data_IF_029715821999
#
_entry.id   IF_029715821999
#
_cell.length_a   1.000
_cell.length_b   1.000
_cell.length_c   1.000
_cell.angle_alpha   90.00
_cell.angle_beta   90.00
_cell.angle_gamma   90.00
#
_symmetry.space_group_name_H-M   'P 1'
#
loop_
_entity.id
_entity.type
_entity.pdbx_description
1 polymer ?
#
# COMPACT_ATOMS: atom_id res chain seq x y z
N UNK A 1 2.71 20.55 42.86
CA UNK A 1 1.33 20.56 42.79
C UNK A 1 1.20 18.88 42.77
N UNK A 2 2.19 17.95 42.42
CA UNK A 2 2.55 16.49 42.33
C UNK A 2 2.53 15.82 43.32
N UNK A 3 2.88 16.37 44.43
CA UNK A 3 3.58 15.52 45.38
C UNK A 3 2.38 15.30 46.45
N UNK A 4 1.19 15.98 46.86
CA UNK A 4 0.26 15.49 47.87
C UNK A 4 -1.24 15.00 47.29
N UNK A 5 -0.73 14.41 45.98
CA UNK A 5 -1.58 13.19 45.28
C UNK A 5 -1.56 11.83 45.79
N UNK A 6 -0.31 11.01 45.97
CA UNK A 6 0.37 10.09 46.32
C UNK A 6 0.07 9.43 47.48
N UNK A 7 -0.32 11.14 48.91
CA UNK A 7 -0.16 10.09 49.98
C UNK A 7 -1.66 9.59 50.81
N UNK A 8 -2.60 10.29 50.17
CA UNK A 8 -4.06 10.04 50.41
C UNK A 8 -4.45 8.37 50.11
N UNK A 9 -4.26 7.61 49.20
CA UNK A 9 -4.79 6.59 49.14
C UNK A 9 -4.05 5.36 50.17
N UNK A 10 -2.92 5.69 50.80
CA UNK A 10 -1.93 4.70 51.37
C UNK A 10 -2.20 4.60 52.82
N UNK A 11 -2.43 5.77 53.18
CA UNK A 11 -2.87 5.86 54.81
C UNK A 11 -4.07 5.37 55.15
N UNK A 12 -4.81 4.67 54.70
CA UNK A 12 -6.65 4.28 54.78
C UNK A 12 -6.63 2.71 54.67
N UNK A 13 -5.23 2.47 54.24
CA UNK A 13 -5.48 0.35 54.19
C UNK A 13 -4.64 0.16 55.13
N UNK A 14 -5.26 -0.76 56.36
CA UNK A 14 -5.42 -0.91 57.78
C UNK A 14 -4.18 -2.50 57.42
N UNK A 15 -3.13 -1.77 57.77
CA UNK A 15 -2.05 -3.01 57.30
C UNK A 15 -1.80 -4.19 58.16
N UNK A 16 -3.07 -4.80 58.91
CA UNK A 16 -2.80 -5.70 59.26
C UNK A 16 -3.71 -6.74 59.46
N UNK A 17 -4.89 -6.82 58.12
CA UNK A 17 -5.31 -7.51 57.70
C UNK A 17 -5.13 -7.82 56.15
N UNK A 18 -3.58 -7.87 55.52
CA UNK A 18 -3.30 -8.03 54.71
C UNK A 18 -2.87 -9.42 54.20
N UNK A 19 -3.68 -10.37 54.49
CA UNK A 19 -3.25 -11.92 54.52
C UNK A 19 -3.24 -12.23 52.95
N UNK A 20 -2.37 -13.08 52.05
CA UNK A 20 -2.20 -13.07 50.82
C UNK A 20 -3.53 -14.09 50.28
N UNK A 21 -4.61 -14.13 51.02
CA UNK A 21 -5.94 -15.03 50.33
C UNK A 21 -7.11 -13.62 50.05
N UNK A 22 -6.59 -12.39 50.52
CA UNK A 22 -7.87 -11.72 49.95
C UNK A 22 -7.96 -10.90 48.68
N UNK A 23 -9.32 -11.65 48.42
CA UNK A 23 -9.64 -11.91 46.70
C UNK A 23 -9.21 -10.37 45.91
N UNK A 24 -9.67 -9.13 46.96
CA UNK A 24 -9.63 -8.09 45.90
C UNK A 24 -7.71 -7.39 45.82
N UNK A 25 -6.87 -8.19 46.47
CA UNK A 25 -5.59 -7.88 46.58
C UNK A 25 -4.89 -8.96 45.34
N UNK A 26 -5.56 -10.38 45.30
CA UNK A 26 -5.27 -11.20 44.09
C UNK A 26 -5.60 -10.73 42.78
N UNK A 27 -6.79 -10.15 42.57
CA UNK A 27 -7.78 -9.62 41.53
C UNK A 27 -6.90 -8.16 40.99
N UNK A 28 -6.44 -7.54 42.06
CA UNK A 28 -5.06 -6.36 41.70
C UNK A 28 -4.55 -6.63 41.47
N UNK A 29 -3.65 -7.64 41.67
CA UNK A 29 -2.05 -8.08 41.59
C UNK A 29 -2.40 -8.68 40.17
N UNK A 30 -3.30 -9.51 40.07
CA UNK A 30 -3.37 -10.38 38.54
C UNK A 30 -3.66 -9.30 37.46
N UNK A 31 -4.97 -8.14 38.04
CA UNK A 31 -4.46 -6.90 36.66
C UNK A 31 -3.29 -6.17 36.53
N UNK A 32 -2.86 -5.73 37.51
CA UNK A 32 -1.48 -5.15 37.47
C UNK A 32 -0.34 -6.55 36.71
N UNK A 33 -0.40 -7.57 36.81
CA UNK A 33 0.71 -8.75 35.85
C UNK A 33 -0.07 -8.59 34.98
N UNK A 34 -0.85 -8.59 34.34
CA UNK A 34 -2.01 -8.33 33.34
C UNK A 34 -1.42 -6.81 32.32
N UNK A 35 -1.76 -6.35 32.65
CA UNK A 35 -1.45 -4.93 32.56
C UNK A 35 0.42 -4.84 31.84
N UNK A 36 1.54 -5.06 32.88
CA UNK A 36 2.62 -5.29 32.83
C UNK A 36 2.90 -6.35 31.46
N UNK A 37 2.31 -7.09 31.43
CA UNK A 37 2.12 -8.79 30.05
C UNK A 37 1.78 -7.90 28.78
N UNK A 38 0.90 -6.45 29.17
CA UNK A 38 0.56 -6.07 27.86
C UNK A 38 1.15 -5.04 27.18
N UNK A 39 2.03 -4.38 28.38
CA UNK A 39 3.30 -3.56 28.03
C UNK A 39 4.50 -3.99 27.38
N UNK A 40 4.90 -5.36 28.15
CA UNK A 40 5.83 -6.07 27.40
C UNK A 40 5.53 -6.47 25.72
N UNK A 41 4.64 -7.06 25.87
CA UNK A 41 3.90 -7.18 24.58
C UNK A 41 3.95 -6.10 23.22
N UNK A 42 3.44 -4.77 23.74
CA UNK A 42 3.42 -3.63 23.07
C UNK A 42 5.15 -3.26 22.66
N UNK A 43 6.38 -3.16 23.81
CA UNK A 43 7.29 -2.96 23.33
C UNK A 43 7.86 -3.74 22.37
N UNK A 44 7.33 -5.23 22.64
CA UNK A 44 8.07 -6.45 21.90
C UNK A 44 7.70 -6.16 20.19
N UNK A 45 6.50 -5.69 19.93
CA UNK A 45 5.75 -5.45 18.54
C UNK A 45 6.60 -3.79 18.40
N UNK A 46 6.85 -2.99 18.70
CA UNK A 46 7.45 -1.68 18.48
C UNK A 46 8.93 -1.87 17.83
N UNK A 47 9.82 -2.88 18.97
CA UNK A 47 10.77 -3.30 18.96
C UNK A 47 11.31 -3.61 17.30
N UNK A 48 10.51 -4.91 16.62
CA UNK A 48 10.23 -5.32 15.50
C UNK A 48 10.76 -4.35 14.67
N UNK A 49 10.06 -2.68 14.68
CA UNK A 49 10.46 -1.97 13.55
C UNK A 49 9.45 -2.18 12.41
N UNK A 50 8.70 -3.06 12.22
CA UNK A 50 7.76 -3.45 10.92
C UNK A 50 6.53 -2.86 11.22
N UNK A 51 5.66 -2.48 12.52
CA UNK A 51 4.45 -2.50 12.50
C UNK A 51 3.98 -0.72 12.01
N UNK A 52 4.02 -0.02 11.45
CA UNK A 52 3.44 1.66 11.42
C UNK A 52 1.77 1.74 11.48
N UNK A 53 1.77 3.27 11.69
CA UNK A 53 0.42 3.67 11.94
C UNK A 53 0.27 5.22 11.58
N UNK A 54 -0.36 5.43 10.67
CA UNK A 54 -0.71 7.19 10.44
C UNK A 54 -2.40 8.05 11.14
N UNK A 55 -2.39 6.79 12.25
CA UNK A 55 -3.45 6.89 13.39
C UNK A 55 -4.87 6.89 12.95
N UNK A 56 -5.15 6.19 12.04
CA UNK A 56 -6.17 5.26 11.23
C UNK A 56 -6.42 4.32 10.75
N UNK A 57 -4.74 3.60 10.20
CA UNK A 57 -4.49 2.77 9.45
C UNK A 57 -3.34 2.28 9.89
N UNK A 58 -2.93 0.63 9.80
CA UNK A 58 -2.22 0.01 10.35
C UNK A 58 -1.58 -0.55 9.29
N UNK A 59 -0.26 -0.46 9.16
CA UNK A 59 0.78 -0.78 7.79
C UNK A 59 1.68 -1.52 8.67
N UNK A 60 1.92 -2.75 7.41
CA UNK A 60 3.06 -3.95 8.10
C UNK A 60 4.64 -3.38 6.93
N UNK A 61 5.89 -3.29 7.55
CA UNK A 61 6.88 -3.06 6.55
C UNK A 61 7.46 -4.66 6.07
N UNK A 62 7.70 -4.73 5.35
CA UNK A 62 8.73 -5.97 4.46
C UNK A 62 9.67 -5.58 4.38
N UNK A 63 10.88 -4.95 4.92
CA UNK A 63 11.75 -4.43 4.43
C UNK A 63 13.12 -4.91 3.40
N UNK A 64 13.06 -6.39 3.03
CA UNK A 64 13.12 -6.68 2.18
C UNK A 64 13.08 -6.76 0.33
N UNK A 65 12.03 -5.86 0.61
CA UNK A 65 11.40 -5.62 -0.37
C UNK A 65 10.75 -4.21 -1.01
N UNK A 66 11.01 -3.23 0.85
CA UNK A 66 11.09 -1.71 1.07
C UNK A 66 9.50 -1.90 0.78
N UNK A 67 9.01 -2.59 0.87
CA UNK A 67 7.15 -2.56 0.99
C UNK A 67 6.83 -2.29 1.92
N UNK A 68 5.74 -1.37 2.52
CA UNK A 68 4.90 -0.70 3.21
C UNK A 68 3.42 -0.63 2.89
N UNK A 69 2.89 -2.12 3.52
CA UNK A 69 1.48 -2.81 3.25
C UNK A 69 0.36 -2.19 4.20
N UNK A 70 -0.90 -1.42 3.78
CA UNK A 70 -2.15 -1.44 4.90
C UNK A 70 -2.80 -2.37 4.96
N UNK A 71 -2.36 -2.81 6.01
CA UNK A 71 -4.07 -3.77 6.94
C UNK A 71 -4.97 -3.50 6.49
N UNK A 72 -5.40 -4.87 6.85
CA UNK A 72 -7.06 -4.55 6.57
C UNK A 72 -7.55 -4.45 8.19
N UNK A 73 -8.46 -3.46 7.93
CA UNK A 73 -10.01 -2.97 9.02
C UNK A 73 -10.88 -4.05 10.29
N UNK A 74 -10.73 -3.43 10.95
CA UNK A 74 -12.06 -4.24 11.82
C UNK A 74 -11.73 -5.53 12.74
N UNK A 75 -12.69 -6.46 12.30
CA UNK A 75 -12.32 -7.66 12.47
C UNK A 75 -11.03 -8.32 12.07
N UNK A 76 -10.79 -7.80 10.87
CA UNK A 76 -9.77 -8.47 10.11
C UNK A 76 -8.56 -8.48 10.61
N UNK A 77 -8.66 -7.08 11.06
CA UNK A 77 -7.66 -6.61 11.82
C UNK A 77 -6.85 -7.31 12.65
N UNK A 78 -7.80 -7.40 13.53
CA UNK A 78 -7.57 -8.71 14.95
C UNK A 78 -7.43 -10.22 14.30
N UNK A 79 -7.58 -10.46 13.47
CA UNK A 79 -7.75 -11.97 12.80
C UNK A 79 -6.17 -11.38 12.14
N UNK A 80 -5.42 -10.36 12.05
CA UNK A 80 -4.34 -10.10 10.86
C UNK A 80 -3.58 -10.94 12.44
N UNK A 81 -3.65 -9.75 13.55
CA UNK A 81 -2.62 -9.66 14.60
C UNK A 81 -2.56 -10.79 15.42
N UNK A 82 -3.41 -11.35 15.61
CA UNK A 82 -3.45 -13.07 16.21
C UNK A 82 -2.86 -14.31 15.39
N UNK A 83 -2.85 -14.20 14.12
CA UNK A 83 -2.57 -15.12 13.14
C UNK A 83 -0.66 -14.63 13.04
N UNK A 84 -0.63 -13.72 12.77
CA UNK A 84 0.96 -13.00 12.38
C UNK A 84 1.72 -12.59 13.29
N UNK A 85 1.35 -11.64 14.40
CA UNK A 85 1.88 -11.39 15.28
C UNK A 85 2.08 -11.78 16.68
N UNK A 86 0.99 -11.92 17.71
CA UNK A 86 0.73 -12.35 18.21
C UNK A 86 1.52 -13.94 18.80
N UNK A 87 0.89 -15.20 17.40
CA UNK A 87 1.22 -16.27 17.39
C UNK A 87 2.57 -16.64 17.86
N UNK A 88 3.77 -15.89 17.04
CA UNK A 88 4.92 -15.59 16.64
C UNK A 88 5.38 -15.56 18.15
N UNK A 89 4.74 -14.49 19.02
CA UNK A 89 5.08 -13.72 20.32
C UNK A 89 4.83 -14.70 21.49
N UNK A 90 4.13 -15.96 21.07
CA UNK A 90 3.41 -16.66 22.39
C UNK A 90 1.90 -16.19 22.78
N UNK A 91 1.76 -15.12 22.34
CA UNK A 91 0.07 -14.70 22.69
C UNK A 91 -1.00 -14.87 22.08
N UNK A 92 -0.86 -15.79 21.76
CA UNK A 92 -2.15 -16.15 21.07
C UNK A 92 -3.59 -16.86 21.81
N UNK A 93 -3.00 -16.81 22.89
CA UNK A 93 -4.84 -17.12 23.56
C UNK A 93 -5.15 -15.62 24.24
N UNK A 94 -4.81 -14.34 23.83
CA UNK A 94 -5.43 -13.08 23.96
C UNK A 94 -6.69 -12.95 23.50
N UNK A 95 -7.43 -12.27 24.71
CA UNK A 95 -8.83 -12.05 24.30
C UNK A 95 -9.35 -10.80 23.09
N UNK A 96 -10.03 -11.03 22.38
CA UNK A 96 -10.30 -10.07 21.12
C UNK A 96 -10.27 -8.59 21.62
N UNK A 97 -11.19 -8.32 23.19
CA UNK A 97 -11.07 -6.87 23.89
C UNK A 97 -9.53 -6.45 24.17
N UNK A 98 -8.70 -7.49 24.46
CA UNK A 98 -7.47 -7.42 24.58
C UNK A 98 -6.42 -6.60 23.38
N UNK A 99 -7.03 -7.69 22.61
CA UNK A 99 -6.27 -7.05 21.01
C UNK A 99 -6.53 -6.11 20.55
N UNK A 100 -7.37 -5.60 20.72
CA UNK A 100 -8.74 -3.90 20.56
C UNK A 100 -7.73 -2.79 21.74
N UNK A 101 -7.63 -3.68 22.48
CA UNK A 101 -7.01 -2.57 23.80
C UNK A 101 -5.92 -1.91 23.45
N UNK A 102 -5.08 -3.02 22.96
CA UNK A 102 -3.48 -3.19 22.55
C UNK A 102 -3.12 -2.56 21.16
N UNK A 103 -4.37 -2.78 20.15
CA UNK A 103 -4.31 -2.06 18.62
C UNK A 103 -4.57 -0.60 19.12
N UNK A 104 -5.75 -0.05 19.74
CA UNK A 104 -5.86 1.16 20.53
C UNK A 104 -4.88 2.07 20.81
N UNK A 105 -3.79 1.56 21.62
CA UNK A 105 -2.88 1.93 22.13
C UNK A 105 -1.57 1.94 21.27
N UNK A 106 -1.61 1.33 20.44
CA UNK A 106 -0.46 0.94 19.31
C UNK A 106 -0.88 2.18 18.27
N UNK A 107 -2.04 2.56 18.12
CA UNK A 107 -2.19 3.93 17.34
C UNK A 107 -1.85 4.90 17.42
N UNK A 108 -1.95 5.69 18.69
CA UNK A 108 -1.53 6.75 19.31
C UNK A 108 -0.14 6.75 19.78
N UNK A 109 0.85 5.83 19.53
CA UNK A 109 2.04 5.41 20.00
C UNK A 109 3.06 6.42 18.81
N UNK A 110 3.79 7.28 19.21
CA UNK A 110 4.79 8.06 18.36
C UNK A 110 5.83 7.39 17.40
N UNK A 111 6.08 6.18 18.13
CA UNK A 111 7.95 5.04 17.45
C UNK A 111 7.11 4.67 16.45
N UNK A 112 5.86 3.91 16.49
CA UNK A 112 5.19 3.72 15.25
C UNK A 112 4.39 4.60 14.22
N UNK A 113 4.29 6.06 14.62
CA UNK A 113 3.41 6.80 13.38
C UNK A 113 4.98 6.93 11.88
N UNK A 114 3.83 7.41 11.25
CA UNK A 114 4.02 7.38 9.85
C UNK A 114 3.41 8.39 9.21
N UNK A 115 3.81 9.50 8.76
CA UNK A 115 3.19 10.43 8.15
C UNK A 115 2.83 10.07 6.47
N UNK A 116 2.01 10.44 5.83
CA UNK A 116 1.50 10.09 4.70
C UNK A 116 2.45 10.31 3.61
N UNK A 117 3.36 11.84 4.11
CA UNK A 117 4.08 12.28 2.88
C UNK A 117 5.42 11.65 2.91
N UNK A 118 5.56 10.65 3.79
CA UNK A 118 6.55 9.33 3.35
C UNK A 118 6.56 8.75 2.04
N UNK A 119 5.35 8.80 1.70
CA UNK A 119 5.37 7.56 0.27
C UNK A 119 5.37 8.97 -0.84
N UNK A 120 5.21 9.99 -0.29
CA UNK A 120 4.96 11.21 -1.75
C UNK A 120 6.78 11.22 -2.28
N UNK A 121 7.51 11.22 -1.49
CA UNK A 121 9.24 11.72 -1.85
C UNK A 121 9.51 10.46 -2.31
N UNK A 122 8.72 9.62 -3.02
CA UNK A 122 9.86 8.24 -3.77
C UNK A 122 8.88 8.36 -5.53
N UNK A 123 8.33 9.22 -6.01
CA UNK A 123 7.59 9.60 -6.96
C UNK A 123 8.72 9.39 -8.28
N UNK A 124 10.02 9.67 -7.70
CA UNK A 124 10.87 9.52 -9.10
C UNK A 124 11.64 8.25 -9.24
N UNK A 125 11.03 7.61 -8.59
CA UNK A 125 11.59 5.81 -8.14
C UNK A 125 10.44 4.80 -8.40
N UNK A 126 11.38 3.54 -8.74
CA UNK A 126 10.53 2.47 -9.57
C UNK A 126 11.02 1.13 -8.61
N UNK A 127 9.72 0.95 -7.20
CA UNK A 127 10.23 -0.25 -6.66
C UNK A 127 10.40 -1.74 -6.97
N UNK A 128 11.97 -2.10 -7.39
CA UNK A 128 11.47 -3.72 -8.10
C UNK A 128 12.06 -4.39 -6.62
N UNK A 129 11.70 -6.06 -6.82
CA UNK A 129 11.65 -7.35 -5.60
C UNK A 129 13.40 -6.67 -5.01
N UNK A 130 14.80 -6.94 -6.20
CA UNK A 130 16.05 -6.44 -5.70
C UNK A 130 16.11 -4.81 -5.55
N UNK A 131 15.61 -3.99 -5.58
CA UNK A 131 16.31 -2.60 -5.78
C UNK A 131 15.51 -1.40 -6.11
N UNK A 132 15.48 -0.60 -6.58
CA UNK A 132 15.34 1.25 -6.66
C UNK A 132 15.43 1.19 -7.83
N UNK A 133 14.97 1.83 -9.23
CA UNK A 133 14.99 2.68 -10.30
C UNK A 133 14.85 3.73 -10.01
N UNK A 134 15.67 5.16 -10.12
CA UNK A 134 15.59 6.35 -10.41
C UNK A 134 15.17 6.63 -11.73
N UNK A 135 14.22 7.40 -12.27
CA UNK A 135 13.22 7.58 -13.54
C UNK A 135 14.06 8.33 -13.91
N UNK A 136 14.77 9.51 -13.49
CA UNK A 136 15.51 10.72 -13.76
C UNK A 136 16.50 10.25 -14.60
N UNK A 137 17.87 9.60 -13.72
CA UNK A 137 19.11 9.12 -14.02
C UNK A 137 19.15 8.47 -14.65
N UNK A 138 18.51 6.85 -14.77
CA UNK A 138 18.26 5.63 -14.99
C UNK A 138 19.38 4.65 -14.30
N UNK A 139 19.70 5.36 -12.75
CA UNK A 139 20.61 4.59 -12.08
C UNK A 139 19.47 3.46 -11.07
N UNK A 140 20.16 2.13 -11.03
CA UNK A 140 19.49 0.94 -10.32
C UNK A 140 20.46 1.33 -9.31
N UNK A 141 19.91 1.08 -7.86
CA UNK A 141 20.34 0.99 -6.57
C UNK A 141 19.39 -0.54 -5.83
N UNK A 142 20.62 -1.54 -5.81
CA UNK A 142 20.00 -2.53 -4.54
C UNK A 142 19.96 -2.25 -3.57
N UNK A 143 20.51 -1.83 -2.91
CA UNK A 143 20.38 -1.12 -1.31
C UNK A 143 20.02 0.17 -1.37
N UNK A 144 18.71 0.78 -1.52
CA UNK A 144 17.97 1.77 -1.91
C UNK A 144 17.30 2.26 0.13
N UNK A 145 17.82 3.13 0.39
CA UNK A 145 16.68 3.63 1.37
C UNK A 145 15.02 4.16 1.15
N UNK A 146 14.16 4.30 1.84
CA UNK A 146 12.95 4.67 1.34
C UNK A 146 11.89 3.55 1.79
N UNK A 147 10.74 3.88 1.74
CA UNK A 147 9.71 2.76 1.97
C UNK A 147 8.65 3.16 0.39
N UNK A 148 7.96 1.77 0.11
CA UNK A 148 7.02 2.33 -1.50
C UNK A 148 5.67 1.70 -0.45
N UNK A 149 4.98 2.12 -1.35
CA UNK A 149 3.42 1.47 -0.58
C UNK A 149 2.66 0.06 -1.90
N UNK A 150 3.87 -0.17 -3.07
CA UNK A 150 3.88 -0.80 -4.01
C UNK A 150 4.90 -1.20 -4.30
N UNK A 151 5.30 -2.46 -4.52
CA UNK A 151 6.66 -3.09 -5.57
C UNK A 151 6.04 -3.77 -6.75
N UNK A 152 6.68 -3.75 -7.78
CA UNK A 152 6.70 -4.73 -9.11
C UNK A 152 7.11 -5.93 -8.63
N UNK A 153 6.86 -6.50 -9.30
CA UNK A 153 6.89 -8.61 -8.76
C UNK A 153 7.61 -9.08 -9.81
N UNK A 154 8.44 -8.39 -10.15
CA UNK A 154 9.37 -8.63 -10.62
C UNK A 154 11.30 -8.25 -10.47
N UNK A 155 12.18 -8.35 -10.98
CA UNK A 155 13.59 -8.16 -10.70
C UNK A 155 14.01 -7.38 -11.64
N UNK A 156 14.86 -5.79 -11.39
CA UNK A 156 15.29 -5.52 -12.29
C UNK A 156 16.52 -6.24 -12.91
N UNK A 157 16.89 -5.86 -14.25
CA UNK A 157 17.75 -6.29 -14.43
C UNK A 157 18.64 -5.36 -16.19
N UNK A 158 20.11 -4.65 -15.90
CA UNK A 158 20.72 -4.03 -16.85
C UNK A 158 21.10 -5.12 -18.09
N UNK A 159 21.27 -5.88 -18.05
CA UNK A 159 21.74 -7.26 -18.74
C UNK A 159 20.46 -7.18 -19.99
N UNK A 160 20.57 -7.43 -21.16
CA UNK A 160 19.66 -8.05 -22.43
C UNK A 160 19.46 -9.62 -22.13
N UNK A 161 18.66 -9.57 -21.35
CA UNK A 161 17.97 -11.44 -21.21
C UNK A 161 17.23 -11.67 -22.47
N UNK A 162 17.66 -13.04 -23.22
CA UNK A 162 16.38 -13.69 -23.68
C UNK A 162 15.36 -13.89 -23.40
N UNK A 163 14.50 -12.35 -23.49
CA UNK A 163 12.70 -12.16 -22.89
C UNK A 163 12.31 -12.74 -24.36
N UNK A 164 10.81 -13.38 -23.79
CA UNK A 164 10.02 -14.02 -24.35
C UNK A 164 8.95 -13.09 -24.71
N UNK A 165 8.90 -12.03 -23.76
CA UNK A 165 7.84 -10.86 -23.82
C UNK A 165 7.88 -10.17 -24.88
N UNK A 166 9.04 -9.64 -25.29
CA UNK A 166 8.58 -8.78 -26.90
C UNK A 166 8.00 -9.74 -27.98
N UNK A 167 8.55 -10.91 -28.07
CA UNK A 167 7.64 -11.72 -29.28
C UNK A 167 6.18 -12.54 -28.84
N UNK A 168 6.14 -12.15 -27.36
CA UNK A 168 4.61 -12.44 -27.13
C UNK A 168 3.88 -11.33 -27.58
N UNK A 169 4.64 -9.88 -26.78
CA UNK A 169 3.83 -8.63 -27.50
C UNK A 169 3.42 -8.65 -28.79
N UNK A 170 4.51 -8.89 -29.61
CA UNK A 170 4.39 -8.97 -31.06
C UNK A 170 3.48 -9.89 -31.97
N UNK A 171 3.14 -11.11 -31.33
CA UNK A 171 2.01 -11.86 -31.28
C UNK A 171 0.87 -11.19 -30.98
N UNK A 172 0.73 -10.67 -30.05
CA UNK A 172 -0.51 -9.73 -29.91
C UNK A 172 -0.79 -8.40 -30.74
N UNK A 173 0.03 -8.07 -31.06
CA UNK A 173 0.44 -6.96 -32.27
C UNK A 173 -0.18 -7.42 -33.51
N UNK A 174 0.35 -8.41 -33.74
CA UNK A 174 -0.46 -9.56 -34.98
C UNK A 174 0.70 -9.51 -36.20
N UNK A 175 2.12 -8.56 -36.07
CA UNK A 175 3.04 -8.33 -37.00
C UNK A 175 3.47 -9.43 -36.98
N UNK A 176 4.08 -10.11 -38.11
CA UNK A 176 5.23 -11.21 -37.96
C UNK A 176 6.49 -10.69 -37.71
N UNK A 177 7.41 -11.83 -36.70
CA UNK A 177 8.31 -11.22 -36.33
C UNK A 177 9.24 -12.33 -36.28
N UNK A 178 10.82 -11.54 -36.38
CA UNK A 178 12.22 -12.10 -36.34
C UNK A 178 12.60 -11.22 -34.95
N UNK A 179 12.46 -12.20 -33.91
CA UNK A 179 12.93 -11.36 -32.60
C UNK A 179 14.54 -11.37 -32.46
N UNK A 180 15.15 -12.00 -32.89
CA UNK A 180 16.73 -11.89 -32.62
C UNK A 180 16.92 -10.41 -33.45
N UNK A 181 16.15 -9.50 -33.81
CA UNK A 181 16.37 -8.27 -34.64
C UNK A 181 15.18 -7.21 -34.28
N UNK A 182 14.87 -7.07 -33.25
CA UNK A 182 13.96 -5.39 -33.41
C UNK A 182 14.75 -4.80 -34.20
N UNK A 183 15.68 -4.55 -34.62
CA UNK A 183 16.64 -3.70 -35.86
C UNK A 183 16.04 -3.87 -37.09
N UNK A 184 15.66 -5.69 -37.54
CA UNK A 184 14.98 -5.78 -38.63
C UNK A 184 13.90 -5.51 -39.31
N UNK A 185 12.95 -5.08 -37.94
CA UNK A 185 11.44 -4.67 -38.52
C UNK A 185 11.67 -3.76 -39.16
N UNK A 186 9.81 -3.16 -39.65
CA UNK A 186 10.19 -2.27 -40.52
C UNK A 186 9.87 -0.92 -39.39
N UNK A 187 10.42 0.42 -39.67
CA UNK A 187 10.36 1.64 -39.02
C UNK A 187 8.76 1.62 -38.52
N UNK A 188 8.20 1.46 -39.26
CA UNK A 188 6.34 1.34 -38.54
C UNK A 188 5.83 0.56 -37.31
N UNK A 189 6.63 -0.72 -37.50
CA UNK A 189 6.35 -1.35 -36.74
C UNK A 189 7.36 -1.92 -35.33
N UNK A 190 8.29 -1.36 -35.33
CA UNK A 190 8.99 -1.05 -34.46
C UNK A 190 8.95 0.50 -33.43
N UNK A 191 7.94 1.42 -34.40
CA UNK A 191 7.62 2.37 -33.74
C UNK A 191 6.53 2.09 -32.77
N UNK A 192 5.68 1.07 -33.66
CA UNK A 192 4.64 0.29 -32.13
C UNK A 192 4.89 -0.31 -31.00
N UNK A 193 5.95 -0.99 -31.33
CA UNK A 193 6.78 -1.85 -30.29
C UNK A 193 7.24 -0.99 -29.19
N UNK A 194 7.99 -0.08 -29.80
CA UNK A 194 8.19 1.37 -28.91
C UNK A 194 7.25 1.99 -27.82
N UNK A 195 6.27 2.33 -29.05
CA UNK A 195 5.29 3.34 -28.04
C UNK A 195 4.38 2.61 -27.10
N UNK A 196 4.68 1.04 -27.05
CA UNK A 196 3.67 -0.22 -26.47
C UNK A 196 4.62 -0.05 -24.97
N UNK A 197 5.96 -0.79 -25.30
CA UNK A 197 6.41 0.05 -24.19
C UNK A 197 7.32 0.89 -22.82
N UNK A 198 6.72 2.11 -24.02
CA UNK A 198 7.27 3.16 -23.15
C UNK A 198 5.81 3.58 -22.06
N UNK A 199 4.43 3.18 -22.66
CA UNK A 199 3.16 2.66 -22.13
C UNK A 199 3.22 2.27 -21.01
N UNK A 200 4.19 0.75 -21.26
CA UNK A 200 4.29 -0.42 -20.03
C UNK A 200 5.26 0.54 -18.90
N UNK A 201 6.20 1.08 -19.63
CA UNK A 201 6.71 2.36 -18.28
C UNK A 201 6.68 3.42 -17.70
N UNK A 202 5.87 4.25 -18.53
CA UNK A 202 4.70 5.09 -18.03
C UNK A 202 3.95 4.69 -16.77
N UNK A 203 3.24 3.78 -17.01
CA UNK A 203 1.93 2.94 -16.41
C UNK A 203 2.69 2.42 -15.03
N UNK A 204 3.85 2.12 -15.18
CA UNK A 204 4.92 1.42 -13.92
C UNK A 204 5.99 2.53 -12.99
N UNK A 205 6.06 3.78 -13.70
CA UNK A 205 6.41 4.66 -12.89
C UNK A 205 5.29 5.40 -12.41
N UNK A 206 5.55 6.30 -10.76
CA UNK A 206 4.84 7.41 -10.53
C UNK A 206 4.49 8.55 -11.07
N UNK A 207 5.59 8.70 -11.58
CA UNK A 207 5.79 10.64 -12.41
C UNK A 207 4.24 10.75 -13.23
N UNK A 208 3.81 11.38 -12.86
CA UNK A 208 2.44 12.24 -13.57
C UNK A 208 2.67 13.75 -14.57
N UNK A 209 4.10 13.55 -14.30
CA UNK A 209 4.50 14.87 -15.56
C UNK A 209 3.98 14.78 -16.96
N UNK A 210 3.88 13.51 -17.13
CA UNK A 210 3.55 13.51 -18.77
C UNK A 210 2.16 13.17 -18.98
N UNK A 211 0.87 13.63 -18.31
CA UNK A 211 -0.60 13.88 -17.82
C UNK A 211 -1.08 13.27 -19.15
N UNK A 212 -1.08 11.69 -19.27
CA UNK A 212 -1.32 10.71 -19.61
C UNK A 212 -2.45 9.58 -19.88
N UNK A 213 -3.69 9.41 -20.41
CA UNK A 213 -4.16 8.22 -20.34
C UNK A 213 -3.61 7.35 -21.32
N UNK A 214 -3.53 6.08 -21.23
CA UNK A 214 -3.46 4.60 -22.12
C UNK A 214 -4.90 4.07 -22.60
N UNK A 215 -4.72 4.17 -23.95
CA UNK A 215 -6.44 3.40 -24.38
C UNK A 215 -5.40 2.05 -25.65
N UNK A 216 -5.87 1.27 -25.32
CA UNK A 216 -5.76 -0.06 -26.10
C UNK A 216 -7.14 -0.04 -26.86
N UNK A 217 -7.29 0.11 -28.31
CA UNK A 217 -8.29 0.39 -29.37
C UNK A 217 -8.11 -0.75 -30.46
N UNK A 218 -8.91 -1.74 -30.54
CA UNK A 218 -8.79 -2.67 -31.85
C UNK A 218 -9.81 -3.92 -31.46
N UNK A 219 -10.08 -5.07 -31.92
CA UNK A 219 -11.08 -5.69 -32.59
C UNK A 219 -11.16 -6.52 -31.60
N UNK A 220 -12.27 -7.29 -30.90
CA UNK A 220 -12.50 -8.01 -30.00
C UNK A 220 -11.54 -9.08 -30.55
N UNK A 221 -10.72 -9.94 -28.89
CA UNK A 221 -10.18 -11.01 -29.16
C UNK A 221 -8.53 -10.38 -29.66
N UNK A 222 -8.30 -9.22 -29.78
CA UNK A 222 -6.80 -9.03 -29.86
C UNK A 222 -5.93 -8.66 -28.61
N UNK A 223 -6.27 -9.57 -27.39
CA UNK A 223 -5.40 -9.47 -26.62
C UNK A 223 -5.22 -8.62 -25.61
N UNK A 224 -5.75 -6.93 -26.10
CA UNK A 224 -6.05 -5.87 -25.01
C UNK A 224 -5.57 -6.43 -23.93
N UNK A 225 -7.02 -6.58 -22.96
CA UNK A 225 -7.53 -7.39 -21.61
C UNK A 225 -6.37 -8.25 -21.45
N UNK A 226 -5.62 -9.04 -21.95
CA UNK A 226 -4.35 -9.69 -21.50
C UNK A 226 -3.30 -9.15 -21.49
N UNK A 227 -2.76 -8.01 -22.33
CA UNK A 227 -1.77 -6.82 -22.22
C UNK A 227 -2.25 -6.38 -20.50
N UNK A 228 -3.28 -5.87 -20.53
CA UNK A 228 -3.87 -5.37 -19.27
C UNK A 228 -3.76 -5.58 -18.04
N UNK A 229 -4.29 -7.11 -18.11
CA UNK A 229 -3.83 -7.97 -17.04
C UNK A 229 -2.26 -8.66 -16.98
N UNK A 230 -1.55 -8.74 -17.88
CA UNK A 230 0.05 -8.62 -17.41
C UNK A 230 0.64 -7.73 -16.74
N UNK A 231 0.52 -6.53 -17.45
CA UNK A 231 0.57 -5.37 -16.61
C UNK A 231 0.29 -5.34 -15.25
N UNK A 232 -0.91 -5.18 -14.87
CA UNK A 232 -1.54 -5.48 -13.35
C UNK A 232 -0.79 -6.77 -12.78
N UNK A 233 -0.22 -7.96 -13.10
CA UNK A 233 -0.42 -8.89 -12.74
C UNK A 233 1.13 -8.88 -11.67
N UNK A 234 1.75 -7.69 -12.39
CA UNK A 234 3.50 -6.75 -11.97
C UNK A 234 3.38 -6.27 -10.88
N UNK A 235 2.21 -5.76 -10.52
CA UNK A 235 1.85 -4.52 -9.41
C UNK A 235 1.83 -5.38 -8.45
N UNK A 236 2.45 -4.79 -7.04
CA UNK A 236 2.08 -6.18 -5.79
C UNK A 236 2.08 -5.08 -4.73
N UNK A 237 1.17 -5.02 -3.59
CA UNK A 237 -0.05 -5.56 -3.47
C UNK A 237 -1.17 -5.47 -4.14
N UNK A 238 -2.16 -6.45 -4.81
CA UNK A 238 -3.18 -6.53 -5.63
C UNK A 238 -3.98 -5.37 -5.22
N UNK A 239 -4.08 -5.07 -4.17
CA UNK A 239 -4.87 -3.58 -3.27
C UNK A 239 -4.43 -2.22 -4.40
N UNK A 240 -3.41 -2.35 -4.78
CA UNK A 240 -2.34 -1.13 -5.86
C UNK A 240 -3.00 -1.40 -7.05
N UNK A 241 -3.91 -2.26 -7.41
CA UNK A 241 -4.65 -2.08 -8.89
C UNK A 241 -6.04 -2.23 -8.69
N UNK A 242 -6.92 -1.41 -9.12
CA UNK A 242 -8.27 -1.24 -9.35
C UNK A 242 -8.77 -1.43 -10.78
N UNK A 243 -10.03 -1.97 -10.94
CA UNK A 243 -10.87 -1.70 -12.51
C UNK A 243 -12.22 -1.03 -11.95
N UNK A 244 -11.99 0.40 -11.46
CA UNK A 244 -13.18 0.89 -11.60
C UNK A 244 -13.70 1.97 -12.96
N UNK A 245 -14.95 1.85 -13.45
CA UNK A 245 -15.24 2.74 -14.71
C UNK A 245 -14.72 4.10 -13.82
N UNK A 246 -14.93 5.15 -14.83
CA UNK A 246 -15.42 6.42 -14.44
C UNK A 246 -16.34 7.01 -13.84
N UNK A 247 -17.39 6.56 -13.92
CA UNK A 247 -18.43 6.63 -13.41
C UNK A 247 -18.87 6.13 -12.14
N UNK A 248 -18.57 4.81 -12.44
CA UNK A 248 -17.78 4.01 -10.24
C UNK A 248 -17.59 4.97 -9.89
N UNK A 249 -16.23 5.50 -10.32
CA UNK A 249 -15.01 6.57 -9.41
C UNK A 249 -16.06 7.68 -8.94
N UNK A 250 -16.68 8.75 -9.92
CA UNK A 250 -17.32 9.40 -9.75
C UNK A 250 -18.37 9.67 -8.58
N UNK A 251 -19.26 8.67 -8.60
CA UNK A 251 -20.44 8.23 -7.86
C UNK A 251 -20.06 7.98 -6.18
N UNK A 252 -19.36 7.36 -5.99
CA UNK A 252 -18.97 7.02 -4.16
C UNK A 252 -17.41 6.77 -3.50
N UNK A 253 -17.49 6.18 -2.86
CA UNK A 253 -16.50 5.58 -2.18
C UNK A 253 -15.28 5.16 -2.71
N UNK A 254 -15.66 4.56 -4.17
CA UNK A 254 -14.35 3.72 -4.88
C UNK A 254 -13.24 4.82 -5.22
N UNK A 255 -13.91 6.51 -5.94
CA UNK A 255 -12.68 7.01 -5.59
C UNK A 255 -11.81 7.66 -4.97
N UNK A 256 -11.59 7.31 -3.50
CA UNK A 256 -10.29 6.97 -2.03
C UNK A 256 -9.54 6.10 -2.63
N UNK A 257 -10.11 4.96 -3.09
CA UNK A 257 -9.33 3.37 -3.22
C UNK A 257 -8.70 3.59 -4.51
N UNK A 258 -9.43 4.22 -5.53
CA UNK A 258 -9.11 4.39 -7.05
C UNK A 258 -7.87 5.72 -7.47
N UNK A 259 -8.08 7.06 -6.83
CA UNK A 259 -6.65 7.87 -6.60
C UNK A 259 -5.42 7.47 -5.99
N UNK A 260 -5.28 6.58 -5.21
CA UNK A 260 -4.47 6.00 -4.22
C UNK A 260 -3.70 5.14 -4.80
N UNK A 261 -3.89 4.05 -6.19
CA UNK A 261 -3.93 2.65 -6.34
C UNK A 261 -2.94 3.60 -7.40
N UNK A 262 -1.98 2.20 -7.40
CA UNK A 262 -1.01 2.14 -9.09
C UNK A 262 -1.29 2.21 -10.38
N UNK A 263 -2.73 1.47 -10.42
CA UNK A 263 -3.16 1.17 -11.64
C UNK A 263 -4.84 1.25 -11.67
N UNK A 264 -5.45 2.22 -12.20
CA UNK A 264 -6.59 1.56 -12.34
C UNK A 264 -6.87 1.64 -13.98
N UNK A 265 -7.27 -0.09 -13.82
CA UNK A 265 -7.84 0.07 -15.41
C UNK A 265 -9.26 -0.68 -15.84
N UNK A 266 -9.88 -0.40 -16.82
CA UNK A 266 -11.75 -0.63 -17.30
C UNK A 266 -10.89 -1.36 -18.34
N UNK A 267 -12.35 -2.42 -18.42
CA UNK A 267 -12.76 -2.76 -19.72
C UNK A 267 -13.57 -1.77 -21.02
N UNK A 268 -14.55 -1.15 -20.28
CA UNK A 268 -14.68 0.00 -20.68
C UNK A 268 -14.52 1.34 -20.39
N UNK A 269 -14.75 2.30 -21.58
CA UNK A 269 -14.33 3.99 -21.17
C UNK A 269 -15.82 4.17 -20.82
N UNK A 270 -16.36 4.85 -19.90
CA UNK A 270 -17.54 5.35 -19.24
C UNK A 270 -17.80 6.96 -18.80
N UNK A 271 -17.96 7.72 -19.82
CA UNK A 271 -18.15 8.88 -19.63
C UNK A 271 -18.99 10.07 -20.05
N UNK A 272 -20.19 8.68 -18.94
CA UNK A 272 -21.67 9.30 -19.50
C UNK A 272 -22.07 10.08 -18.92
N UNK A 273 -21.30 11.03 -17.15
CA UNK A 273 -21.62 12.06 -16.86
C UNK A 273 -20.47 13.52 -16.63
N UNK A 274 -20.92 14.45 -16.79
CA UNK A 274 -19.99 16.06 -16.34
C UNK A 274 -18.91 16.02 -15.27
N UNK A 275 -19.28 14.62 -14.20
CA UNK A 275 -18.39 14.45 -13.16
C UNK A 275 -17.75 13.57 -13.36
N UNK A 276 -17.95 12.32 -14.58
CA UNK A 276 -16.95 11.10 -14.75
C UNK A 276 -15.62 11.83 -15.74
N UNK A 277 -16.31 13.20 -16.33
CA UNK A 277 -15.45 13.61 -17.40
C UNK A 277 -14.56 14.70 -16.57
N UNK A 278 -14.90 15.53 -15.25
CA UNK A 278 -14.51 16.24 -14.93
C UNK A 278 -13.19 15.22 -13.75
N UNK A 279 -13.63 14.04 -13.25
CA UNK A 279 -12.62 13.57 -12.58
C UNK A 279 -11.78 13.21 -13.07
N UNK A 280 -11.75 12.57 -14.85
CA UNK A 280 -10.84 12.10 -15.72
C UNK A 280 -9.81 12.81 -16.12
N UNK A 281 -10.51 14.19 -16.10
CA UNK A 281 -9.15 15.17 -16.55
C UNK A 281 -8.93 15.89 -15.44
N UNK A 282 -8.93 15.49 -14.07
CA UNK A 282 -8.23 15.69 -13.18
C UNK A 282 -7.40 14.72 -12.79
N UNK A 283 -7.80 13.51 -12.59
CA UNK A 283 -6.99 11.89 -13.09
C UNK A 283 -5.59 12.29 -13.69
N UNK A 284 -6.18 12.40 -14.97
CA UNK A 284 -5.00 13.01 -15.88
C UNK A 284 -3.99 13.86 -15.83
N UNK A 285 -4.54 14.80 -15.32
CA UNK A 285 -3.48 16.22 -14.96
C UNK A 285 -2.57 15.52 -13.64
N UNK A 286 -2.82 14.70 -13.02
CA UNK A 286 -2.49 14.65 -11.67
C UNK A 286 -2.27 15.66 -10.57
N UNK A 287 -3.75 15.85 -10.42
CA UNK A 287 -3.89 17.26 -9.50
C UNK A 287 -4.62 16.22 -8.12
N UNK A 288 -5.04 16.79 -6.83
CA UNK A 288 -5.64 16.55 -5.65
C UNK A 288 -6.91 16.58 -6.37
N UNK A 289 -7.30 15.14 -4.94
CA UNK A 289 -8.81 15.04 -5.02
C UNK A 289 -9.01 15.26 -3.83
N UNK A 290 -9.91 15.99 -3.01
CA UNK A 290 -10.86 16.35 -1.63
C UNK A 290 -11.74 15.65 -2.01
N UNK A 291 -11.22 14.78 -0.71
CA UNK A 291 -12.12 13.38 -0.36
C UNK A 291 -12.51 13.63 0.94
N UNK A 292 -13.84 13.39 1.06
CA UNK A 292 -14.89 13.27 2.43
C UNK A 292 -14.35 12.16 3.25
N UNK A 293 -13.94 12.14 4.47
CA UNK A 293 -13.49 11.53 5.64
C UNK A 293 -14.65 11.47 6.72
N UNK A 294 -15.12 10.03 7.22
CA UNK A 294 -16.23 9.90 8.17
C UNK A 294 -15.93 10.40 9.58
N UNK A 295 -16.39 11.20 10.03
CA UNK A 295 -16.10 12.14 11.41
C UNK A 295 -14.24 12.43 11.42
N UNK A 296 -14.18 13.24 10.28
CA UNK A 296 -12.80 14.00 10.35
C UNK A 296 -12.90 15.04 9.13
N UNK A 297 -12.15 16.04 9.23
CA UNK A 297 -12.05 16.86 8.39
C UNK A 297 -11.63 16.16 6.68
N UNK A 298 -12.43 16.89 5.90
CA UNK A 298 -12.28 16.68 4.13
C UNK A 298 -10.51 16.37 3.76
N UNK A 299 -10.07 15.54 3.04
CA UNK A 299 -8.62 15.58 3.32
C UNK A 299 -8.40 15.59 1.16
N UNK A 300 -7.32 16.45 1.48
CA UNK A 300 -6.69 16.54 -0.16
C UNK A 300 -5.76 15.36 -0.42
N UNK A 301 -5.93 14.53 -1.85
CA UNK A 301 -5.26 13.35 -1.61
C UNK A 301 -4.36 13.63 -3.42
N UNK A 302 -3.37 13.70 -3.77
CA UNK A 302 -3.10 13.67 -4.51
C UNK A 302 -3.07 12.27 -5.57
N UNK A 303 -3.46 12.04 -6.65
CA UNK A 303 -3.98 11.48 -7.70
C UNK A 303 -2.57 10.73 -8.33
N UNK A 304 -2.22 9.45 -7.90
CA UNK A 304 -1.20 8.63 -8.42
C UNK A 304 -1.60 7.43 -9.19
N UNK A 305 -2.71 7.46 -9.59
CA UNK A 305 -3.73 6.14 -10.57
C UNK A 305 -3.00 6.48 -11.64
N UNK A 306 -2.35 5.66 -12.44
CA UNK A 306 -2.09 6.06 -13.92
C UNK A 306 -3.86 5.37 -14.44
N UNK A 307 -4.39 5.58 -15.39
CA UNK A 307 -5.43 4.99 -16.47
C UNK A 307 -5.30 4.33 -17.81
N UNK A 308 -5.60 3.26 -17.54
CA UNK A 308 -5.87 2.41 -18.50
C UNK A 308 -6.63 1.77 -19.25
#
# INVERSE_FOLDING_TARGET
>A
MDALLKTTIFDRLDMNNLTEDNPMLQSSLCLNKRQEELLQLKASIINQKKLYCDGNDFYILQPEIRLIEKLPKGNELVRFFKDNMLKKLGYENLSVASIKSLLNELAVDSEIHIENAAFEKNMEYVNFRNGVLDINTGKFTAEADGYFDYVLDCRYSSSKHDSRFPESLLKLLKEPMDLENINSLSEKDKSKVILVLEAIGYILADSQQERKAIFFIGPTASGKSTLAKFIASIIAPKSMVKKYTLTQMAEGFSSMSAVRAKLNYADELDVSSKKSLQLFKLMVSGGELTLPQKYAEDRDVPIRAKLL
#
